data_IF_688049183548
#
_entry.id   IF_688049183548
#
_cell.length_a   1.000
_cell.length_b   1.000
_cell.length_c   1.000
_cell.angle_alpha   90.00
_cell.angle_beta   90.00
_cell.angle_gamma   90.00
#
_symmetry.space_group_name_H-M   'P 1'
#
loop_
_entity.id
_entity.type
_entity.pdbx_description
1 polymer ?
#
# COMPACT_ATOMS: atom_id res chain seq x y z
N UNK A 1 -9.68 -67.00 -7.14
CA UNK A 1 -8.86 -65.34 -6.55
C UNK A 1 -8.81 -64.54 -7.61
N UNK A 2 -8.95 -64.76 -9.07
CA UNK A 2 -8.95 -63.36 -10.03
C UNK A 2 -10.73 -62.54 -9.05
N UNK A 3 -11.45 -62.90 -9.36
CA UNK A 3 -12.71 -62.16 -8.85
C UNK A 3 -12.33 -60.86 -7.76
N UNK A 4 -11.76 -61.78 -6.87
CA UNK A 4 -11.33 -60.78 -4.86
C UNK A 4 -10.42 -59.70 -5.38
N UNK A 5 -9.47 -60.07 -6.37
CA UNK A 5 -8.19 -59.05 -6.54
C UNK A 5 -8.68 -57.74 -7.66
N UNK A 6 -9.58 -58.18 -8.22
CA UNK A 6 -10.62 -56.88 -9.37
C UNK A 6 -11.75 -56.16 -8.87
N UNK A 7 -11.72 -56.59 -8.08
CA UNK A 7 -13.19 -56.22 -6.54
C UNK A 7 -12.40 -55.16 -5.59
N UNK A 8 -11.14 -55.73 -5.14
CA UNK A 8 -10.38 -54.99 -4.43
C UNK A 8 -9.33 -53.73 -5.41
N UNK A 9 -9.22 -54.16 -6.70
CA UNK A 9 -8.48 -52.44 -7.04
C UNK A 9 -9.70 -52.00 -7.87
N UNK A 10 -10.91 -52.39 -7.97
CA UNK A 10 -11.99 -51.13 -8.50
C UNK A 10 -12.51 -50.85 -6.68
N UNK A 11 -12.48 -51.11 -5.51
CA UNK A 11 -13.09 -49.98 -4.60
C UNK A 11 -11.60 -49.25 -4.01
N UNK A 12 -9.90 -49.94 -4.29
CA UNK A 12 -9.40 -49.00 -4.21
C UNK A 12 -9.71 -47.51 -5.03
N UNK A 13 -9.76 -47.98 -6.33
CA UNK A 13 -9.86 -46.60 -7.41
C UNK A 13 -11.18 -45.70 -7.32
N UNK A 14 -11.95 -46.38 -6.43
CA UNK A 14 -13.45 -45.75 -6.11
C UNK A 14 -12.46 -44.70 -4.86
N UNK A 15 -12.35 -45.36 -3.64
CA UNK A 15 -11.39 -44.50 -2.74
C UNK A 15 -10.34 -43.22 -3.72
N UNK A 16 -9.61 -43.63 -4.38
CA UNK A 16 -8.64 -42.73 -5.05
C UNK A 16 -9.49 -41.22 -5.85
N UNK A 17 -10.49 -42.03 -6.64
CA UNK A 17 -11.52 -40.90 -7.45
C UNK A 17 -11.94 -40.25 -6.40
N UNK A 18 -13.06 -40.58 -5.68
CA UNK A 18 -13.64 -40.05 -4.20
C UNK A 18 -12.30 -38.75 -3.83
N UNK A 19 -11.17 -38.71 -3.56
CA UNK A 19 -10.42 -37.82 -3.22
C UNK A 19 -10.11 -36.79 -4.25
N UNK A 20 -10.59 -37.15 -5.93
CA UNK A 20 -10.00 -35.90 -6.39
C UNK A 20 -11.86 -34.45 -6.45
N UNK A 21 -12.77 -35.11 -5.90
CA UNK A 21 -14.33 -34.58 -6.23
C UNK A 21 -14.16 -32.90 -5.30
N UNK A 22 -12.72 -33.22 -3.75
CA UNK A 22 -12.49 -32.07 -3.56
C UNK A 22 -11.65 -30.92 -4.05
N UNK A 23 -11.51 -31.43 -5.38
CA UNK A 23 -10.17 -30.73 -5.87
C UNK A 23 -10.77 -29.09 -6.71
N UNK A 24 -9.73 -28.62 -7.36
CA UNK A 24 -9.97 -27.48 -7.97
C UNK A 24 -9.46 -27.93 -9.37
N UNK A 25 -11.16 -28.48 -9.91
CA UNK A 25 -11.11 -29.04 -11.00
C UNK A 25 -12.33 -28.05 -11.87
N UNK A 26 -12.55 -28.20 -13.04
CA UNK A 26 -13.92 -27.82 -13.71
C UNK A 26 -15.07 -28.66 -13.39
N UNK A 27 -16.61 -28.10 -13.65
CA UNK A 27 -17.48 -28.30 -12.89
C UNK A 27 -17.95 -29.67 -13.36
N UNK A 28 -17.71 -29.30 -15.05
CA UNK A 28 -17.88 -30.60 -16.56
C UNK A 28 -16.67 -31.64 -15.68
N UNK A 29 -16.03 -31.32 -15.45
CA UNK A 29 -14.88 -32.37 -15.42
C UNK A 29 -14.63 -33.34 -14.00
N UNK A 30 -15.71 -32.74 -12.63
CA UNK A 30 -16.10 -33.34 -11.53
C UNK A 30 -17.22 -33.82 -11.80
N UNK A 31 -18.00 -33.41 -12.74
CA UNK A 31 -19.46 -33.83 -13.00
C UNK A 31 -18.92 -36.05 -13.67
N UNK A 32 -18.29 -35.62 -14.32
CA UNK A 32 -17.76 -36.72 -15.37
C UNK A 32 -17.44 -37.58 -14.46
N UNK A 33 -16.42 -37.43 -13.59
CA UNK A 33 -15.69 -38.22 -12.43
C UNK A 33 -17.12 -38.35 -11.55
N UNK A 34 -17.75 -37.69 -11.23
CA UNK A 34 -18.41 -38.15 -10.31
C UNK A 34 -20.11 -39.26 -11.26
N UNK A 35 -19.97 -38.94 -12.22
CA UNK A 35 -21.12 -40.20 -12.91
C UNK A 35 -20.38 -41.60 -12.95
N UNK A 36 -19.06 -41.46 -13.25
CA UNK A 36 -17.95 -43.06 -13.49
C UNK A 36 -18.31 -43.59 -11.59
N UNK A 37 -17.35 -42.33 -10.82
CA UNK A 37 -17.86 -43.02 -9.27
C UNK A 37 -18.97 -44.17 -9.35
N UNK A 38 -19.86 -43.16 -9.71
CA UNK A 38 -21.19 -43.90 -8.99
C UNK A 38 -21.25 -45.03 -9.93
N UNK A 39 -21.16 -45.17 -11.49
CA UNK A 39 -21.12 -46.53 -12.53
C UNK A 39 -20.53 -47.79 -11.46
N UNK A 40 -18.90 -47.31 -10.95
CA UNK A 40 -18.08 -47.75 -10.94
C UNK A 40 -18.24 -49.05 -9.02
N UNK A 41 -19.27 -47.63 -8.28
CA UNK A 41 -19.99 -48.50 -7.15
C UNK A 41 -21.05 -48.91 -7.31
N UNK A 42 -21.76 -49.08 -8.24
CA UNK A 42 -22.85 -50.08 -8.86
C UNK A 42 -22.15 -51.59 -9.00
N UNK A 43 -21.15 -51.37 -10.38
CA UNK A 43 -20.69 -52.63 -10.36
C UNK A 43 -19.79 -53.44 -9.04
N UNK A 44 -19.68 -52.62 -8.38
CA UNK A 44 -18.71 -53.13 -6.71
C UNK A 44 -19.68 -53.74 -6.41
N UNK A 45 -21.34 -53.20 -5.92
CA UNK A 45 -22.32 -53.82 -5.36
C UNK A 45 -22.65 -54.70 -5.96
N UNK A 46 -22.53 -55.10 -7.14
CA UNK A 46 -22.64 -56.24 -8.11
C UNK A 46 -22.24 -57.31 -7.44
N UNK A 47 -23.04 -58.23 -6.95
CA UNK A 47 -22.14 -60.15 -6.35
C UNK A 47 -22.06 -60.62 -7.82
N UNK A 48 -23.17 -60.16 -8.43
CA UNK A 48 -22.61 -61.16 -9.83
C UNK A 48 -22.12 -60.42 -10.99
N UNK A 49 -21.76 -59.43 -11.04
CA UNK A 49 -20.60 -58.73 -11.59
C UNK A 49 -19.46 -59.72 -12.13
N UNK A 50 -19.77 -59.47 -13.41
CA UNK A 50 -18.34 -60.38 -14.94
C UNK A 50 -17.53 -59.20 -14.64
N UNK A 51 -16.12 -60.36 -15.10
CA UNK A 51 -14.82 -59.72 -14.62
C UNK A 51 -14.73 -58.61 -15.73
N UNK A 52 -15.65 -58.48 -16.90
CA UNK A 52 -15.96 -57.76 -18.37
C UNK A 52 -16.46 -56.33 -17.24
N UNK A 53 -17.39 -56.41 -16.96
CA UNK A 53 -18.45 -55.16 -15.89
C UNK A 53 -17.05 -54.84 -15.02
N UNK A 54 -16.23 -55.16 -14.67
CA UNK A 54 -15.25 -54.67 -13.72
C UNK A 54 -14.17 -54.31 -14.14
N UNK A 55 -13.74 -54.73 -15.21
CA UNK A 55 -13.05 -53.77 -15.99
C UNK A 55 -13.15 -52.38 -16.70
N UNK A 56 -14.69 -53.01 -17.05
CA UNK A 56 -15.25 -51.76 -17.85
C UNK A 56 -15.06 -50.65 -16.87
N UNK A 57 -15.94 -50.67 -15.37
CA UNK A 57 -15.33 -49.72 -14.61
C UNK A 57 -14.53 -49.45 -14.16
N UNK A 58 -13.68 -50.04 -14.05
CA UNK A 58 -12.27 -49.64 -13.59
C UNK A 58 -11.63 -48.63 -14.60
N UNK A 59 -11.53 -48.86 -15.99
CA UNK A 59 -11.02 -47.87 -17.42
C UNK A 59 -11.87 -46.79 -17.31
N UNK A 60 -12.96 -46.92 -17.06
CA UNK A 60 -14.31 -45.48 -17.23
C UNK A 60 -13.99 -44.93 -15.83
N UNK A 61 -13.72 -45.07 -15.00
CA UNK A 61 -13.10 -44.66 -13.69
C UNK A 61 -11.54 -43.99 -14.21
N UNK A 62 -10.75 -44.62 -14.52
CA UNK A 62 -9.18 -44.26 -14.74
C UNK A 62 -9.73 -43.09 -15.81
N UNK A 63 -10.08 -42.84 -17.24
CA UNK A 63 -10.35 -42.20 -17.93
C UNK A 63 -10.78 -41.08 -17.36
N UNK A 64 -12.19 -41.14 -16.68
CA UNK A 64 -12.60 -39.58 -15.87
C UNK A 64 -11.46 -39.43 -15.18
N UNK A 65 -10.88 -40.03 -14.13
CA UNK A 65 -9.26 -39.60 -13.81
C UNK A 65 -9.00 -38.41 -14.47
N UNK A 66 -8.21 -39.06 -15.62
CA UNK A 66 -7.55 -38.40 -16.69
C UNK A 66 -8.05 -37.74 -17.13
N UNK A 67 -9.27 -37.42 -17.24
CA UNK A 67 -10.29 -36.25 -18.27
C UNK A 67 -10.30 -34.90 -17.38
N UNK A 68 -9.65 -35.21 -16.03
CA UNK A 68 -9.66 -33.53 -15.01
C UNK A 68 -9.58 -32.93 -15.72
N UNK A 69 -10.08 -31.52 -15.49
CA UNK A 69 -9.18 -30.41 -16.04
C UNK A 69 -9.03 -29.85 -15.27
N UNK A 70 -7.99 -29.50 -14.30
CA UNK A 70 -7.47 -28.35 -13.41
C UNK A 70 -8.16 -26.56 -13.68
N UNK A 71 -8.61 -26.01 -12.68
CA UNK A 71 -8.37 -24.31 -12.82
C UNK A 71 -6.78 -23.92 -12.20
N UNK A 72 -6.71 -22.95 -13.57
CA UNK A 72 -5.54 -22.23 -13.35
C UNK A 72 -5.58 -20.46 -12.84
N UNK A 73 -5.55 -20.07 -11.59
CA UNK A 73 -6.00 -19.25 -10.88
C UNK A 73 -4.81 -18.16 -11.11
N UNK A 74 -4.78 -16.97 -11.60
CA UNK A 74 -3.70 -16.05 -11.54
C UNK A 74 -3.81 -15.41 -10.04
N UNK A 75 -2.49 -15.60 -9.69
CA UNK A 75 -2.76 -15.11 -8.24
C UNK A 75 -1.18 -14.08 -8.23
N UNK A 76 -0.75 -14.03 -9.56
CA UNK A 76 0.39 -12.92 -9.72
C UNK A 76 0.58 -11.44 -9.42
N UNK A 77 -0.45 -10.64 -9.75
CA UNK A 77 -1.10 -9.77 -9.45
C UNK A 77 -1.25 -8.78 -7.92
N UNK A 78 -2.00 -9.83 -7.59
CA UNK A 78 -2.42 -9.85 -5.98
C UNK A 78 -1.22 -10.32 -4.94
N UNK A 79 -0.37 -11.09 -5.43
CA UNK A 79 1.20 -11.49 -4.36
C UNK A 79 1.86 -10.38 -4.63
N UNK A 80 1.93 -9.30 -5.75
CA UNK A 80 2.57 -8.15 -5.74
C UNK A 80 1.62 -7.21 -5.33
N UNK A 81 0.80 -7.02 -5.01
CA UNK A 81 -0.25 -6.05 -4.25
C UNK A 81 0.28 -5.97 -2.46
N UNK A 82 0.31 -7.31 -2.05
CA UNK A 82 0.52 -7.83 -0.76
C UNK A 82 2.14 -7.57 -0.59
N UNK A 83 3.17 -8.08 -1.17
CA UNK A 83 4.53 -7.61 -1.22
C UNK A 83 4.11 -5.99 -1.12
N UNK A 84 3.77 -4.73 -1.92
CA UNK A 84 4.09 -3.62 -1.78
C UNK A 84 3.35 -3.00 -0.11
N UNK A 85 2.12 -3.70 -0.19
CA UNK A 85 1.17 -2.97 1.16
C UNK A 85 2.32 -3.02 2.18
N UNK A 86 2.63 -4.75 2.16
CA UNK A 86 3.94 -5.49 3.40
C UNK A 86 4.74 -4.09 3.43
N UNK A 87 5.15 -3.43 2.72
CA UNK A 87 6.42 -2.92 2.68
C UNK A 87 5.96 -1.55 3.33
N UNK A 88 4.82 -1.15 3.34
CA UNK A 88 4.02 0.51 3.60
C UNK A 88 3.84 0.09 5.14
N UNK A 89 3.41 -1.10 5.12
CA UNK A 89 2.82 -1.31 6.59
C UNK A 89 4.01 -1.27 7.65
N UNK A 90 5.18 -1.75 7.12
CA UNK A 90 6.50 -2.02 7.94
C UNK A 90 7.01 -0.41 8.49
N UNK A 91 6.15 0.66 7.40
CA UNK A 91 6.98 1.97 7.20
C UNK A 91 5.91 3.25 7.53
N UNK A 92 4.78 2.50 8.16
CA UNK A 92 3.41 3.53 8.12
C UNK A 92 3.37 5.06 9.22
N UNK A 93 4.54 5.16 9.31
CA UNK A 93 5.04 6.60 9.96
C UNK A 93 5.35 7.75 9.30
N UNK A 94 5.54 7.31 7.89
CA UNK A 94 5.94 8.08 6.93
C UNK A 94 5.20 8.32 6.27
N UNK A 95 3.22 7.68 6.34
CA UNK A 95 2.25 8.54 5.68
C UNK A 95 1.30 8.67 6.39
N UNK A 96 0.21 10.01 6.06
CA UNK A 96 -0.56 10.79 6.68
C UNK A 96 -1.56 9.28 7.45
N UNK A 97 -1.83 9.15 8.46
CA UNK A 97 -2.75 8.64 9.63
C UNK A 97 -4.02 8.20 8.63
N UNK A 98 -4.69 9.17 8.48
CA UNK A 98 -6.13 9.48 7.49
C UNK A 98 -5.73 8.51 6.02
N UNK A 99 -5.11 8.48 5.84
CA UNK A 99 -4.70 7.52 4.25
C UNK A 99 -4.34 6.17 4.02
N UNK A 100 -4.13 5.86 5.66
CA UNK A 100 -3.33 4.35 5.80
C UNK A 100 -4.56 3.65 6.44
N UNK A 101 -5.69 4.30 6.69
CA UNK A 101 -7.04 3.73 7.75
C UNK A 101 -7.09 2.12 7.11
N UNK A 102 -7.21 1.40 7.80
CA UNK A 102 -7.85 0.13 7.39
C UNK A 102 -6.99 -0.54 6.44
N UNK A 103 -5.49 -0.12 6.11
CA UNK A 103 -4.73 -0.62 4.77
C UNK A 103 -4.42 -1.88 5.33
N UNK A 104 -4.31 -2.15 6.50
CA UNK A 104 -3.96 -3.79 7.13
C UNK A 104 -4.95 -4.66 6.90
N UNK A 105 -6.33 -4.41 6.93
CA UNK A 105 -7.33 -5.38 7.32
C UNK A 105 -7.63 -5.62 5.89
N UNK A 106 -7.10 -4.37 4.61
CA UNK A 106 -7.34 -4.84 3.14
C UNK A 106 -6.22 -5.84 2.61
N UNK A 107 -4.91 -5.88 3.36
CA UNK A 107 -3.65 -6.87 3.84
C UNK A 107 -4.13 -7.80 3.88
N UNK A 108 -4.82 -8.02 5.03
CA UNK A 108 -5.52 -9.08 5.23
C UNK A 108 -6.41 -9.79 4.54
N UNK A 109 -7.31 -9.56 4.12
CA UNK A 109 -8.18 -9.54 3.07
C UNK A 109 -8.36 -10.37 2.10
N UNK A 110 -6.43 -9.87 1.06
CA UNK A 110 -6.33 -9.96 0.25
C UNK A 110 -5.00 -11.07 0.11
N UNK A 111 -4.67 -11.01 1.43
CA UNK A 111 -4.12 -12.70 1.76
C UNK A 111 -4.76 -13.58 2.20
N UNK A 112 -5.94 -13.43 2.61
CA UNK A 112 -7.20 -14.82 2.65
C UNK A 112 -7.45 -15.25 0.99
N UNK A 113 -7.53 -14.19 0.24
CA UNK A 113 -7.82 -14.50 -1.40
C UNK A 113 -7.20 -14.94 -1.94
N UNK A 114 -5.60 -15.34 -1.71
CA UNK A 114 -4.49 -16.39 -2.38
C UNK A 114 -5.22 -17.08 -1.92
N UNK A 115 -6.32 -18.33 -1.56
CA UNK A 115 -7.12 -19.46 -1.06
C UNK A 115 -8.09 -19.35 -2.50
N UNK A 116 -8.69 -18.41 -3.05
CA UNK A 116 -9.94 -18.29 -3.49
C UNK A 116 -10.32 -19.26 -4.59
N UNK A 117 -11.33 -19.57 -4.45
CA UNK A 117 -11.57 -20.54 -5.63
C UNK A 117 -12.24 -20.19 -7.10
N UNK A 118 -11.93 -18.43 -7.01
CA UNK A 118 -12.67 -18.34 -8.82
C UNK A 118 -11.82 -17.19 -9.08
N UNK A 119 -11.25 -16.77 -10.39
CA UNK A 119 -10.29 -15.29 -10.72
C UNK A 119 -11.29 -14.41 -9.96
N UNK A 120 -12.43 -13.94 -10.34
CA UNK A 120 -13.24 -12.75 -9.77
C UNK A 120 -12.67 -12.51 -8.46
N UNK A 121 -13.06 -13.51 -7.26
CA UNK A 121 -12.77 -13.00 -5.91
C UNK A 121 -10.74 -12.40 -5.82
N UNK A 122 -10.24 -13.22 -6.55
CA UNK A 122 -8.95 -12.79 -6.77
C UNK A 122 -8.31 -11.28 -7.13
N UNK A 123 -9.14 -10.91 -8.16
CA UNK A 123 -9.34 -9.93 -8.90
C UNK A 123 -9.77 -8.73 -8.05
N UNK A 124 -11.14 -8.88 -7.43
CA UNK A 124 -11.80 -8.05 -6.56
C UNK A 124 -10.68 -7.30 -5.75
N UNK A 125 -10.12 -8.98 -4.87
CA UNK A 125 -9.38 -8.85 -3.44
C UNK A 125 -7.61 -7.58 -4.01
N UNK A 126 -7.37 -8.09 -5.27
CA UNK A 126 -6.54 -7.11 -5.82
C UNK A 126 -6.66 -6.21 -6.16
N UNK A 127 -8.14 -5.70 -6.65
CA UNK A 127 -8.18 -3.89 -7.32
C UNK A 127 -8.50 -3.44 -5.64
N UNK A 128 -9.11 -3.76 -4.59
CA UNK A 128 -9.39 -3.45 -3.35
C UNK A 128 -8.00 -3.16 -2.72
N UNK A 129 -6.88 -4.00 -2.56
CA UNK A 129 -5.81 -4.06 -2.02
C UNK A 129 -4.99 -2.67 -3.09
N UNK A 130 -5.21 -2.92 -3.96
CA UNK A 130 -4.27 -1.28 -5.21
C UNK A 130 -4.90 -0.08 -4.84
N UNK A 131 -6.54 -0.01 -4.39
CA UNK A 131 -7.42 1.30 -4.16
C UNK A 131 -6.81 1.96 -2.98
N UNK A 132 -6.92 0.77 -1.53
CA UNK A 132 -6.13 1.27 -1.03
C UNK A 132 -4.47 1.91 -0.79
N UNK A 133 -4.08 0.99 -1.43
CA UNK A 133 -2.02 1.36 -1.67
C UNK A 133 -2.26 3.13 -2.19
N UNK A 134 -3.23 2.72 -3.36
CA UNK A 134 -2.64 4.59 -4.00
C UNK A 134 -3.70 5.48 -3.69
N UNK A 135 -4.35 5.44 -2.64
CA UNK A 135 -4.94 6.39 -1.06
C UNK A 135 -3.83 6.83 -0.30
N UNK A 136 -3.02 5.96 -0.17
CA UNK A 136 -2.52 6.15 0.75
C UNK A 136 -1.04 7.68 0.54
N UNK A 137 -0.80 8.75 1.05
CA UNK A 137 -0.60 9.80 1.06
C UNK A 137 0.85 9.92 2.29
N UNK A 138 2.16 9.99 1.77
CA UNK A 138 3.41 10.13 2.78
C UNK A 138 3.43 11.69 3.27
N UNK A 139 3.82 11.59 4.56
CA UNK A 139 3.48 12.96 5.62
C UNK A 139 4.22 14.28 4.70
N UNK A 140 3.89 15.72 5.02
CA UNK A 140 4.50 16.53 4.38
C UNK A 140 6.10 16.58 4.74
N UNK A 141 6.81 17.28 4.46
CA UNK A 141 8.41 17.50 4.24
C UNK A 141 8.06 19.24 5.00
N UNK A 142 8.55 18.97 6.70
CA UNK A 142 8.86 20.05 7.24
C UNK A 142 9.89 20.46 7.63
N UNK A 143 11.66 19.96 6.84
CA UNK A 143 12.34 20.13 7.35
C UNK A 143 12.79 22.23 6.72
N UNK A 144 12.70 22.22 5.98
CA UNK A 144 12.40 24.27 5.97
C UNK A 144 11.92 24.81 6.87
N UNK A 145 10.66 24.15 7.35
CA UNK A 145 9.65 24.77 8.49
C UNK A 145 10.42 25.06 9.61
N UNK A 146 10.98 23.80 10.24
CA UNK A 146 11.57 23.58 11.09
C UNK A 146 13.17 24.66 11.32
N UNK A 147 13.48 24.23 9.94
CA UNK A 147 15.07 25.47 9.71
C UNK A 147 15.09 26.96 10.26
N UNK A 148 13.73 27.71 9.33
CA UNK A 148 13.30 28.83 9.51
C UNK A 148 12.31 29.23 10.96
N UNK A 149 12.11 28.21 11.70
CA UNK A 149 11.74 28.25 13.03
C UNK A 149 12.90 28.90 14.24
N UNK A 150 13.65 27.49 13.67
CA UNK A 150 15.21 27.85 14.53
C UNK A 150 15.79 29.11 13.74
N UNK A 151 15.99 29.91 13.12
CA UNK A 151 16.50 31.07 12.48
C UNK A 151 15.54 32.09 13.46
N UNK A 152 14.58 32.23 13.42
CA UNK A 152 13.67 33.13 14.08
C UNK A 152 14.13 32.78 15.72
N UNK A 153 14.23 31.89 16.29
CA UNK A 153 14.29 31.81 17.78
C UNK A 153 16.10 31.80 17.97
N UNK A 154 16.76 32.06 17.06
CA UNK A 154 18.59 32.67 17.39
C UNK A 154 18.43 34.57 16.93
N UNK A 155 16.93 34.86 16.75
CA UNK A 155 16.98 36.40 16.29
C UNK A 155 16.75 37.09 18.02
N UNK A 156 17.21 38.12 18.47
CA UNK A 156 16.90 38.68 18.94
C UNK A 156 15.43 39.95 18.98
N UNK A 157 15.04 38.98 19.50
CA UNK A 157 13.48 40.18 18.51
C UNK A 157 13.33 41.43 19.53
N UNK A 158 13.90 41.49 20.57
CA UNK A 158 14.39 42.59 21.53
C UNK A 158 14.65 44.06 20.93
N UNK A 159 15.90 43.48 19.36
CA UNK A 159 16.36 44.42 19.17
C UNK A 159 15.05 44.98 18.12
N UNK A 160 13.95 44.39 17.73
CA UNK A 160 12.99 44.91 17.02
C UNK A 160 11.54 45.65 17.43
N UNK A 161 10.99 46.67 17.06
CA UNK A 161 9.90 47.11 17.29
C UNK A 161 8.70 46.21 17.68
N UNK A 162 8.01 46.38 18.70
CA UNK A 162 6.70 45.28 19.25
C UNK A 162 5.91 45.34 17.90
N UNK A 163 5.69 46.32 17.26
CA UNK A 163 4.62 46.27 16.33
C UNK A 163 5.14 44.74 15.03
N UNK A 164 6.57 44.53 15.01
CA UNK A 164 6.88 44.75 13.68
C UNK A 164 7.47 42.87 13.99
N UNK A 165 7.68 42.57 15.56
CA UNK A 165 7.83 40.93 16.14
C UNK A 165 6.64 40.40 16.50
N UNK A 166 5.33 41.15 16.59
CA UNK A 166 4.22 40.36 17.07
C UNK A 166 3.97 39.37 16.19
N UNK A 167 3.87 39.61 14.54
CA UNK A 167 3.01 39.04 13.55
C UNK A 167 4.26 37.60 13.48
N UNK A 168 5.61 38.12 13.80
CA UNK A 168 6.75 37.27 13.70
C UNK A 168 6.70 35.49 14.88
N UNK A 169 6.21 36.25 15.93
CA UNK A 169 5.89 35.61 17.23
C UNK A 169 4.70 34.73 17.20
N UNK A 170 3.15 35.12 16.20
CA UNK A 170 2.44 34.27 15.63
C UNK A 170 2.35 33.40 14.89
N UNK A 171 3.10 33.83 14.09
CA UNK A 171 3.34 32.68 12.71
C UNK A 171 4.55 31.64 13.38
N UNK A 172 5.46 31.94 14.61
CA UNK A 172 6.41 30.58 14.72
C UNK A 172 5.00 30.30 15.63
N UNK A 173 3.70 30.63 16.53
CA UNK A 173 3.51 29.59 17.40
C UNK A 173 2.26 28.67 16.08
N UNK A 174 1.80 29.25 14.90
CA UNK A 174 1.06 28.49 14.06
C UNK A 174 1.96 27.34 13.83
N UNK A 175 3.52 27.54 13.15
CA UNK A 175 4.18 26.87 12.26
C UNK A 175 4.64 25.50 13.80
N UNK A 176 4.98 26.27 14.70
CA UNK A 176 5.12 24.69 15.82
C UNK A 176 3.59 24.08 15.82
N UNK A 177 2.51 24.80 16.05
CA UNK A 177 1.46 23.71 15.74
C UNK A 177 1.41 22.66 15.34
N UNK A 178 1.66 23.41 13.25
CA UNK A 178 1.81 22.42 12.03
C UNK A 178 3.04 21.56 12.32
N UNK A 179 4.11 21.25 12.78
CA UNK A 179 4.81 20.60 13.05
C UNK A 179 4.27 19.40 14.21
N UNK A 180 3.17 19.44 14.53
CA UNK A 180 2.86 18.63 15.72
C UNK A 180 1.10 17.56 14.75
N UNK A 181 1.15 18.62 13.77
CA UNK A 181 -0.02 18.00 13.07
C UNK A 181 0.44 16.40 12.17
N UNK A 182 -0.21 15.60 12.18
CA UNK A 182 0.63 14.55 11.52
C UNK A 182 -0.39 14.67 10.21
N UNK A 183 -1.53 15.41 9.72
CA UNK A 183 -2.29 15.41 9.20
C UNK A 183 -2.03 16.83 8.09
N UNK A 184 -0.88 17.33 8.15
CA UNK A 184 -1.19 18.79 7.46
C UNK A 184 0.02 18.29 6.14
N UNK A 185 -0.87 18.62 5.15
CA UNK A 185 -0.12 18.96 3.44
C UNK A 185 0.76 19.97 3.37
N UNK A 186 1.84 18.87 2.53
CA UNK A 186 2.68 20.06 1.75
C UNK A 186 2.38 21.33 0.86
N UNK A 187 1.34 21.39 0.97
CA UNK A 187 0.38 22.90 0.40
C UNK A 187 0.51 23.88 1.48
N UNK A 188 -0.04 23.66 2.45
CA UNK A 188 -0.13 24.05 3.86
C UNK A 188 1.44 24.13 4.81
N UNK A 189 2.41 23.89 4.49
CA UNK A 189 3.74 23.79 5.40
C UNK A 189 4.52 24.48 4.25
N UNK A 190 4.22 24.95 2.92
CA UNK A 190 4.63 25.69 2.13
C UNK A 190 4.05 27.01 2.33
N UNK A 191 2.79 27.29 2.30
CA UNK A 191 2.24 28.70 2.95
C UNK A 191 2.58 29.20 3.92
N UNK A 192 3.11 28.18 4.95
CA UNK A 192 3.20 28.62 6.49
C UNK A 192 5.09 29.45 6.23
N UNK A 193 5.73 28.48 5.56
CA UNK A 193 7.31 29.07 5.22
C UNK A 193 7.39 30.26 4.61
N UNK A 194 6.14 30.18 3.22
CA UNK A 194 6.37 31.88 3.08
C UNK A 194 5.59 33.08 4.03
N UNK A 195 4.65 32.47 5.01
CA UNK A 195 4.45 33.48 5.55
C UNK A 195 5.25 33.76 7.11
N UNK A 196 5.79 32.87 7.48
CA UNK A 196 6.70 33.27 8.31
C UNK A 196 7.80 34.02 7.83
N UNK A 197 8.15 33.85 6.84
CA UNK A 197 9.41 34.36 5.69
C UNK A 197 9.08 35.64 5.74
N UNK A 198 7.92 36.27 4.90
CA UNK A 198 7.29 37.10 5.00
C UNK A 198 7.60 38.20 6.28
N UNK A 199 7.03 37.88 7.53
CA UNK A 199 7.02 38.13 8.55
C UNK A 199 8.35 38.68 9.37
N UNK A 200 9.23 37.68 9.02
CA UNK A 200 10.59 37.91 9.50
C UNK A 200 11.50 39.03 8.57
N UNK A 201 10.97 39.14 6.87
CA UNK A 201 11.80 40.13 6.13
C UNK A 201 10.93 41.73 6.54
N UNK A 202 9.86 41.92 7.32
CA UNK A 202 9.22 42.85 7.65
C UNK A 202 9.50 43.14 9.13
N UNK A 203 10.76 42.90 10.02
CA UNK A 203 10.90 43.24 11.26
C UNK A 203 11.89 44.58 11.00
N UNK A 204 11.08 45.47 11.88
CA UNK A 204 12.05 46.79 12.09
C UNK A 204 12.56 47.15 13.19
N UNK A 205 14.14 47.85 13.24
CA UNK A 205 14.78 47.28 14.20
C UNK A 205 14.08 48.71 14.81
N UNK A 206 14.50 48.78 16.12
CA UNK A 206 14.09 49.71 17.68
C UNK A 206 15.85 50.66 17.21
N UNK A 207 15.28 51.90 16.14
CA UNK A 207 16.35 52.60 16.55
C UNK A 207 16.77 53.19 17.45
N UNK A 208 17.43 52.97 18.13
CA UNK A 208 18.06 53.43 19.55
C UNK A 208 19.68 54.19 18.83
N UNK A 209 19.01 55.26 17.63
CA UNK A 209 20.22 56.68 17.36
C UNK A 209 19.96 57.62 18.01
N UNK A 210 20.04 58.38 19.11
CA UNK A 210 20.76 59.71 18.87
C UNK A 210 21.46 59.77 17.65
N UNK A 211 20.79 60.80 16.91
CA UNK A 211 21.56 61.78 15.64
C UNK A 211 21.72 60.55 14.38
N UNK A 212 21.37 61.70 13.21
CA UNK A 212 21.69 61.48 12.23
C UNK A 212 23.14 60.75 12.05
N UNK A 213 23.35 60.44 10.70
CA UNK A 213 22.71 60.24 9.10
C UNK A 213 22.57 59.58 8.17
N UNK A 214 22.16 59.78 7.04
CA UNK A 214 21.91 59.08 6.19
C UNK A 214 23.25 57.64 5.29
N UNK A 215 23.28 56.48 5.08
CA UNK A 215 23.65 55.62 3.83
C UNK A 215 23.31 53.73 3.89
N UNK A 216 22.52 53.57 3.37
CA UNK A 216 22.91 52.03 2.35
C UNK A 216 21.97 51.20 3.77
N UNK A 217 20.72 50.77 3.30
CA UNK A 217 20.39 49.52 3.65
C UNK A 217 20.26 48.47 2.95
N UNK A 218 20.86 48.68 1.52
CA UNK A 218 20.69 47.43 0.63
C UNK A 218 21.49 46.50 0.89
N UNK A 219 22.81 46.55 1.50
CA UNK A 219 23.83 45.42 1.85
C UNK A 219 23.10 44.54 2.48
N UNK A 220 22.45 44.99 3.73
CA UNK A 220 21.99 43.52 4.68
C UNK A 220 20.72 43.19 3.93
N UNK A 221 20.03 44.06 3.09
CA UNK A 221 18.49 43.00 2.77
C UNK A 221 18.97 42.37 1.47
N UNK A 222 20.32 42.51 0.87
CA UNK A 222 20.59 41.84 -0.28
C UNK A 222 21.65 40.44 0.23
N UNK A 223 22.08 40.57 1.37
CA UNK A 223 22.92 39.23 1.88
C UNK A 223 21.97 38.36 2.77
N UNK A 224 21.00 38.65 3.69
CA UNK A 224 19.81 37.92 4.02
C UNK A 224 19.26 37.65 2.69
N UNK A 225 18.55 38.16 1.81
CA UNK A 225 18.05 37.82 1.18
C UNK A 225 18.99 36.18 0.21
N UNK A 226 20.22 36.43 -0.37
CA UNK A 226 21.16 35.41 -0.95
C UNK A 226 21.42 34.71 -0.41
N UNK A 227 20.81 34.75 1.04
CA UNK A 227 20.82 33.29 1.99
C UNK A 227 19.87 32.62 2.02
N UNK A 228 19.08 33.39 2.01
CA UNK A 228 17.13 32.80 2.03
C UNK A 228 16.81 32.09 0.54
N UNK A 229 17.53 33.21 -0.80
CA UNK A 229 17.60 32.11 -1.72
C UNK A 229 18.37 31.18 -2.38
N UNK A 230 19.36 31.00 -1.39
CA UNK A 230 19.69 29.36 -0.95
C UNK A 230 18.87 28.47 -0.68
N UNK A 231 18.39 28.84 0.41
CA UNK A 231 17.74 27.96 1.20
C UNK A 231 16.47 28.20 0.53
N UNK A 232 15.55 28.50 -0.45
CA UNK A 232 14.43 28.16 -1.09
C UNK A 232 14.95 27.17 -2.59
N UNK A 233 16.43 27.62 -3.13
CA UNK A 233 16.67 26.83 -4.47
C UNK A 233 17.10 25.39 -3.52
N UNK A 234 17.38 25.13 -2.13
CA UNK A 234 17.58 23.47 -1.47
C UNK A 234 16.22 22.81 -1.61
N UNK A 235 15.28 23.75 -1.04
CA UNK A 235 13.51 23.08 -1.30
C UNK A 235 13.44 22.44 -2.60
N UNK A 236 13.57 23.57 -3.30
CA UNK A 236 12.79 23.06 -4.99
C UNK A 236 13.85 22.29 -5.05
N UNK A 237 15.06 21.93 -5.09
CA UNK A 237 16.34 21.15 -5.67
C UNK A 237 15.66 19.67 -5.28
N UNK A 238 15.34 19.15 -4.23
CA UNK A 238 14.82 17.79 -3.51
C UNK A 238 13.41 17.88 -4.40
N UNK A 239 12.14 18.72 -5.10
CA UNK A 239 11.81 18.69 -5.52
C UNK A 239 11.17 17.62 -6.96
N UNK A 240 13.07 18.20 -7.33
CA UNK A 240 13.02 17.69 -8.52
C UNK A 240 13.65 16.47 -8.30
N UNK A 241 14.73 16.68 -7.21
CA UNK A 241 15.48 14.58 -7.66
C UNK A 241 14.17 13.59 -7.18
N UNK A 242 13.23 13.74 -6.49
CA UNK A 242 12.29 13.11 -5.84
C UNK A 242 11.49 12.66 -7.44
N UNK A 243 10.53 13.73 -8.57
CA UNK A 243 10.21 13.44 -9.08
C UNK A 243 10.91 12.70 -10.53
N UNK A 244 11.91 12.61 -10.56
CA UNK A 244 13.25 11.95 -11.44
C UNK A 244 13.42 10.33 -10.90
N UNK A 245 13.74 10.23 -10.09
CA UNK A 245 13.57 8.47 -9.44
C UNK A 245 12.32 7.83 -9.43
N UNK A 246 10.96 8.05 -9.70
CA UNK A 246 9.58 7.86 -10.34
C UNK A 246 9.53 7.43 -11.89
N UNK A 247 10.40 8.11 -12.46
CA UNK A 247 10.04 7.48 -14.35
C UNK A 247 11.17 6.93 -14.48
#
# INVERSE_FOLDING_TARGET
LWEIVTKAELEALIESANGYLDGNYTEESLEALQTAITAAQAVAANDDATTAEVTEAITNLANAIAGLESITLDTSALAHEIELVTQMIANLDDYVPSTVEGLADKLADAQAAMNATTQEEIDAATESLREARLNARTKADVSALEELIAYVNSLELRAYTSASAQPVIQNVARAKAMLTNEEVTQEEVNDMVETLQASVDNLVEVNNSTNAEESTNTAAAMQTGMMLALMAAAGLATIAAYRRKRS
#
